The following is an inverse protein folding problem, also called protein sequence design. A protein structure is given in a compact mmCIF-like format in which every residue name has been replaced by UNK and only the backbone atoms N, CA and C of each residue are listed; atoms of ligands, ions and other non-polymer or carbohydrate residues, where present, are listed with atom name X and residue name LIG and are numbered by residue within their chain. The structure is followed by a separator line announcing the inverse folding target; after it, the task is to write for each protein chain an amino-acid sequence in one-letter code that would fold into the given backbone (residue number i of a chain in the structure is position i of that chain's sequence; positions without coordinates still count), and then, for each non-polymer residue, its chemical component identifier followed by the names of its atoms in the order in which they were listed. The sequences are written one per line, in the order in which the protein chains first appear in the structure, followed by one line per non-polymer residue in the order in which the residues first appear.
data_IF_852880174275
#
_entry.id   IF_852880174275
#
_cell.length_a   1.000
_cell.length_b   1.000
_cell.length_c   1.000
_cell.angle_alpha   90.00
_cell.angle_beta   90.00
_cell.angle_gamma   90.00
#
_symmetry.space_group_name_H-M   'P 1'
#
loop_
_entity.id
_entity.type
_entity.pdbx_description
1 polymer ?
#
# COMPACT_ATOMS: atom_id res chain seq x y z
N UNK A 1 -19.72 2.11 12.91
CA UNK A 1 -18.78 3.16 13.39
C UNK A 1 -17.73 3.41 13.76
N UNK A 2 -17.08 3.13 15.30
CA UNK A 2 -16.06 3.42 15.71
C UNK A 2 -14.73 2.06 15.34
N UNK A 3 -15.11 0.65 15.11
CA UNK A 3 -14.52 0.06 14.40
C UNK A 3 -13.62 0.40 13.34
N UNK A 4 -14.61 1.04 12.21
CA UNK A 4 -14.51 1.47 10.91
C UNK A 4 -13.42 2.89 10.74
N UNK A 5 -13.92 3.76 11.85
CA UNK A 5 -12.90 4.93 12.30
C UNK A 5 -11.50 4.52 12.39
N UNK A 6 -11.71 3.12 13.72
CA UNK A 6 -10.20 3.25 13.71
C UNK A 6 -9.18 2.18 12.42
N UNK A 7 -10.09 1.44 11.84
CA UNK A 7 -9.67 0.74 10.79
C UNK A 7 -9.06 1.71 9.51
N UNK A 8 -9.92 2.84 9.24
CA UNK A 8 -9.61 4.23 8.88
C UNK A 8 -8.21 4.95 9.45
N UNK A 9 -8.51 5.01 10.33
CA UNK A 9 -7.13 5.80 11.04
C UNK A 9 -6.02 4.64 10.77
N UNK A 10 -5.98 3.69 10.64
CA UNK A 10 -4.54 2.61 10.82
C UNK A 10 -4.36 2.50 9.50
N UNK A 11 -4.96 2.56 8.40
CA UNK A 11 -4.90 2.69 7.02
C UNK A 11 -4.35 3.99 6.48
N UNK A 12 -4.87 4.79 6.89
CA UNK A 12 -3.70 6.17 6.71
C UNK A 12 -2.65 6.35 7.42
N UNK A 13 -2.36 5.67 8.37
CA UNK A 13 -1.21 6.11 9.55
C UNK A 13 -0.22 4.80 8.56
N UNK A 14 -0.72 3.95 7.85
CA UNK A 14 0.63 3.22 7.10
C UNK A 14 0.71 3.71 5.50
N UNK A 15 -0.44 4.47 4.62
CA UNK A 15 -0.03 4.88 3.78
C UNK A 15 0.55 6.06 4.28
N UNK A 16 0.67 7.02 4.95
CA UNK A 16 1.17 8.11 5.47
C UNK A 16 3.08 7.96 5.52
N UNK A 17 3.09 6.72 6.70
CA UNK A 17 4.05 6.35 6.61
C UNK A 17 5.15 5.12 5.53
N UNK A 18 4.19 5.01 4.98
CA UNK A 18 4.79 4.34 3.48
C UNK A 18 5.24 5.33 2.72
N UNK A 19 4.30 5.85 2.47
CA UNK A 19 4.67 7.64 1.32
C UNK A 19 6.22 8.13 2.07
N UNK A 20 6.12 8.56 3.47
CA UNK A 20 7.20 9.07 3.69
C UNK A 20 8.31 8.10 3.26
N UNK A 21 8.44 6.90 3.66
CA UNK A 21 9.66 6.50 3.41
C UNK A 21 10.05 6.57 1.77
N UNK A 22 9.02 5.91 0.72
CA UNK A 22 8.87 6.64 -0.71
C UNK A 22 9.65 7.73 -1.22
N UNK A 23 9.24 9.05 -0.50
CA UNK A 23 9.48 10.52 -0.33
C UNK A 23 11.03 10.62 -0.17
N UNK A 24 11.70 10.14 0.78
CA UNK A 24 12.93 9.91 1.86
C UNK A 24 13.91 9.25 1.01
N UNK A 25 13.35 8.27 -0.46
CA UNK A 25 14.13 7.01 -0.79
C UNK A 25 14.91 7.68 -1.75
N UNK A 26 15.01 9.18 -2.20
CA UNK A 26 16.08 10.07 -2.76
C UNK A 26 16.24 11.52 -2.32
N UNK A 27 17.50 11.43 -2.65
CA UNK A 27 17.81 12.70 -2.13
C UNK A 27 17.26 13.96 -3.43
N UNK A 28 17.51 15.18 -3.07
CA UNK A 28 17.29 16.16 -4.17
C UNK A 28 18.03 15.82 -5.20
N UNK A 29 17.37 15.79 -6.95
CA UNK A 29 18.54 15.23 -7.87
C UNK A 29 18.90 13.80 -8.01
N UNK A 30 18.18 12.87 -7.53
CA UNK A 30 18.95 11.33 -7.67
C UNK A 30 17.80 10.88 -8.61
N UNK A 31 17.91 10.63 -9.60
CA UNK A 31 17.05 9.46 -10.56
C UNK A 31 16.82 8.49 -10.19
N UNK A 32 17.79 7.57 -9.97
CA UNK A 32 17.79 6.16 -9.65
C UNK A 32 16.59 5.53 -8.87
N UNK A 33 16.10 4.97 -9.24
CA UNK A 33 14.68 3.99 -8.19
C UNK A 33 15.70 2.88 -7.13
N UNK A 34 15.44 2.94 -5.73
CA UNK A 34 15.90 2.37 -5.10
C UNK A 34 14.62 1.10 -4.63
N UNK A 35 14.96 -0.01 -3.60
CA UNK A 35 14.19 -0.57 -3.00
C UNK A 35 14.14 0.11 -1.79
N UNK A 36 12.42 0.21 -1.81
CA UNK A 36 12.08 0.68 -0.24
C UNK A 36 12.51 -0.38 1.01
N UNK A 37 12.24 0.09 2.12
CA UNK A 37 13.12 -0.81 3.41
C UNK A 37 12.42 0.21 4.43
N UNK A 38 12.19 -0.92 5.39
CA UNK A 38 11.41 -0.13 6.69
C UNK A 38 10.04 -0.14 6.64
N UNK A 39 9.30 -0.78 8.15
CA UNK A 39 7.77 -0.45 8.13
C UNK A 39 7.05 -1.87 7.13
N UNK A 40 5.66 -1.53 6.55
CA UNK A 40 5.35 -2.54 5.99
C UNK A 40 5.60 -2.85 4.89
N UNK A 41 6.77 -2.47 4.34
CA UNK A 41 8.10 -2.21 2.98
C UNK A 41 8.76 -3.82 3.34
N UNK A 42 8.62 -4.31 4.61
CA UNK A 42 9.41 -5.32 5.01
C UNK A 42 9.11 -6.83 4.51
N UNK A 43 7.07 -6.49 4.48
CA UNK A 43 6.15 -7.50 3.57
C UNK A 43 5.74 -7.59 2.74
N UNK A 44 5.32 -6.16 2.09
CA UNK A 44 4.61 -5.92 0.78
C UNK A 44 5.46 -4.94 0.36
N UNK A 45 5.49 -5.26 -1.26
CA UNK A 45 6.03 -3.87 -1.90
C UNK A 45 4.99 -2.64 -2.21
N UNK A 46 3.89 -2.41 -2.00
CA UNK A 46 2.82 -2.15 -2.24
C UNK A 46 2.26 -1.41 -0.73
N UNK A 47 3.13 -1.33 0.05
CA UNK A 47 2.84 -0.95 1.42
C UNK A 47 1.78 0.40 1.51
N UNK A 48 2.15 1.40 0.52
CA UNK A 48 1.18 2.48 0.99
C UNK A 48 -0.28 2.13 0.04
N UNK A 49 -0.39 1.64 -1.22
CA UNK A 49 -0.96 0.56 -1.48
C UNK A 49 -2.37 0.11 -0.51
N UNK A 50 -1.45 -0.93 0.37
CA UNK A 50 -2.23 -2.01 1.36
C UNK A 50 -2.92 -0.42 2.29
N UNK A 51 -1.92 0.39 2.79
CA UNK A 51 -2.87 1.10 3.70
C UNK A 51 -3.90 1.72 3.21
N UNK A 52 -3.85 2.46 2.22
CA UNK A 52 -4.94 2.97 1.44
C UNK A 52 -6.48 1.98 0.81
N UNK A 53 -6.12 1.11 0.74
CA UNK A 53 -6.86 -0.20 0.89
C UNK A 53 -7.72 -0.50 2.03
N UNK A 54 -6.92 -0.24 3.51
CA UNK A 54 -7.44 -0.60 4.73
C UNK A 54 -8.20 0.37 5.07
N UNK A 55 -8.12 1.85 4.53
CA UNK A 55 -8.55 3.23 4.97
C UNK A 55 -9.73 2.91 4.27
N UNK A 56 -10.09 3.30 2.79
CA UNK A 56 -11.42 3.58 2.71
C UNK A 56 -12.16 1.74 2.96
N UNK A 57 -11.63 0.51 2.81
CA UNK A 57 -12.70 -0.22 3.91
C UNK A 57 -13.14 0.16 4.97
N UNK A 58 -12.17 1.13 6.23
CA UNK A 58 -12.17 1.14 7.26
C UNK A 58 -13.30 2.46 7.23
N UNK A 59 -13.44 3.31 6.18
CA UNK A 59 -14.02 4.68 5.78
C UNK A 59 -15.52 3.84 5.35
N UNK A 60 -15.75 2.94 4.40
CA UNK A 60 -17.23 2.00 4.41
C UNK A 60 -17.71 1.34 5.35
N UNK A 61 -16.77 0.78 6.06
CA UNK A 61 -17.32 0.01 7.44
C UNK A 61 -17.95 1.49 8.49
N UNK A 62 -17.47 2.75 8.48
CA UNK A 62 -17.75 3.70 9.71
C UNK A 62 -18.96 4.55 8.82
N UNK A 63 -18.96 4.31 7.61
CA UNK A 63 -20.40 5.04 6.52
C UNK A 63 -21.47 4.18 6.67
N UNK A 64 -21.12 2.67 6.09
CA UNK A 64 -22.17 1.89 6.21
C UNK A 64 -23.46 2.53 4.92
N UNK A 65 -22.33 2.57 3.79
CA UNK A 65 -23.13 2.98 2.31
C UNK A 65 -22.83 2.39 1.53
N UNK A 66 -23.72 1.80 0.56
CA UNK A 66 -23.36 1.33 -0.96
C UNK A 66 -22.58 1.85 -1.39
N UNK A 67 -22.75 3.24 -1.44
CA UNK A 67 -21.28 4.28 -2.22
C UNK A 67 -20.44 3.88 -1.67
N UNK A 68 -19.75 4.15 -0.38
CA UNK A 68 -18.45 4.11 0.00
C UNK A 68 -17.95 2.44 0.22
N UNK A 69 -18.65 1.45 0.40
CA UNK A 69 -18.22 0.07 0.04
C UNK A 69 -17.97 0.07 -1.40
N UNK A 70 -18.88 0.38 -2.50
CA UNK A 70 -18.09 0.69 -3.80
C UNK A 70 -16.83 1.16 -4.16
N UNK A 71 -16.50 2.61 -4.11
CA UNK A 71 -15.58 3.38 -3.87
C UNK A 71 -14.69 2.65 -3.04
N UNK A 72 -14.59 1.56 -2.06
CA UNK A 72 -13.54 0.69 -1.65
C UNK A 72 -13.08 -0.27 -2.45
N UNK A 73 -14.04 -1.02 -3.67
CA UNK A 73 -13.90 -2.23 -4.17
C UNK A 73 -13.22 -1.33 -5.38
N UNK A 74 -13.91 -0.17 -5.58
CA UNK A 74 -12.81 0.20 -6.75
C UNK A 74 -11.64 0.02 -6.84
N UNK A 75 -11.41 1.04 -5.20
CA UNK A 75 -9.82 1.29 -5.24
C UNK A 75 -9.14 -0.05 -5.03
N UNK A 76 -9.57 -1.16 -4.44
CA UNK A 76 -8.69 -2.23 -3.79
C UNK A 76 -8.46 -2.63 -5.43
N UNK A 77 -9.31 -3.06 -6.58
CA UNK A 77 -9.20 -3.39 -8.16
C UNK A 77 -8.15 -2.99 -8.61
N UNK A 78 -8.24 -1.11 -8.52
CA UNK A 78 -7.07 0.09 -8.66
C UNK A 78 -5.63 -0.29 -8.42
N UNK A 79 -5.96 0.13 -7.33
CA UNK A 79 -4.46 -0.22 -6.27
C UNK A 79 -3.94 -1.68 -6.62
N UNK A 80 -4.28 -2.90 -5.92
CA UNK A 80 -4.39 -4.23 -6.28
C UNK A 80 -3.37 -4.15 -7.50
N UNK A 81 -4.00 -4.21 -9.02
CA UNK A 81 -3.48 -4.11 -10.10
C UNK A 81 -2.08 -3.57 -10.17
N UNK A 82 -2.01 -2.14 -9.82
CA UNK A 82 -1.09 -1.64 -9.91
C UNK A 82 0.06 -2.55 -8.85
N UNK A 83 -0.18 -2.78 -7.30
CA UNK A 83 0.45 -3.08 -6.74
C UNK A 83 1.26 -4.47 -7.26
N UNK A 84 0.34 -5.03 -8.41
CA UNK A 84 1.01 -6.13 -9.19
C UNK A 84 2.12 -6.11 -9.85
N UNK A 85 1.83 -4.69 -10.51
CA UNK A 85 2.56 -4.07 -12.12
C UNK A 85 4.04 -3.64 -11.16
N UNK A 86 4.16 -2.66 -10.09
CA UNK A 86 5.23 -2.56 -9.13
C UNK A 86 5.76 -3.54 -8.75
N UNK A 87 5.42 -4.82 -8.50
CA UNK A 87 6.15 -5.94 -7.22
C UNK A 87 6.82 -6.71 -8.52
N UNK A 88 6.36 -6.89 -9.95
CA UNK A 88 6.93 -7.67 -10.86
C UNK A 88 7.83 -6.92 -11.37
N UNK A 89 7.72 -5.56 -12.01
CA UNK A 89 8.87 -4.39 -12.05
C UNK A 89 9.89 -4.68 -11.15
N UNK A 90 9.89 -4.54 -9.94
CA UNK A 90 11.19 -4.63 -8.80
C UNK A 90 11.65 -6.12 -8.93
N UNK A 91 11.21 -6.42 -8.82
CA UNK A 91 11.62 -8.27 -9.30
C UNK A 91 12.55 -8.30 -10.52
N UNK A 92 11.98 -7.50 -11.94
CA UNK A 92 12.76 -7.23 -12.76
C UNK A 92 13.94 -6.31 -12.79
N UNK A 93 13.94 -5.50 -12.55
CA UNK A 93 14.86 -4.17 -12.03
C UNK A 93 16.12 -4.83 -10.80
N UNK A 94 15.68 -5.57 -9.87
CA UNK A 94 16.73 -5.27 -8.73
C UNK A 94 17.19 -6.85 -8.72
N UNK A 95 18.03 -7.44 -9.49
CA UNK A 95 18.56 -8.69 -9.01
C UNK A 95 18.74 -9.05 -6.86
N UNK A 96 18.74 -7.48 -6.21
CA UNK A 96 18.97 -8.25 -4.70
C UNK A 96 17.13 -7.82 -4.47
N UNK A 97 16.09 -7.65 -5.15
CA UNK A 97 14.65 -7.52 -4.61
C UNK A 97 14.89 -8.69 -3.33
N UNK A 98 13.69 -8.55 -2.00
CA UNK A 98 13.53 -9.49 -1.32
C UNK A 98 12.43 -10.80 -1.97
N UNK A 99 12.79 -11.73 -2.35
CA UNK A 99 11.85 -12.48 -2.91
C UNK A 99 10.41 -13.06 -2.60
N UNK A 100 10.27 -12.60 -0.68
CA UNK A 100 9.79 -13.18 0.31
C UNK A 100 8.44 -12.08 0.27
N UNK A 101 8.47 -10.54 0.05
CA UNK A 101 8.12 -9.88 -0.23
C UNK A 101 6.61 -10.22 -1.15
N UNK A 102 5.50 -9.84 -0.56
CA UNK A 102 3.85 -9.69 -1.07
C UNK A 102 4.07 -8.55 -1.80
N UNK A 103 2.84 -8.74 -2.63
CA UNK A 103 2.56 -7.91 -3.52
C UNK A 103 1.57 -6.59 -2.74
N UNK A 104 0.73 -6.87 -1.91
CA UNK A 104 0.32 -5.61 -1.54
C UNK A 104 -1.04 -6.04 0.19
N UNK A 105 -1.06 -7.36 0.11
CA UNK A 105 -1.45 -7.95 1.62
C UNK A 105 -0.66 -9.30 2.05
N UNK A 106 0.28 -8.59 3.00
CA UNK A 106 0.53 -9.56 3.91
C UNK A 106 0.53 -10.60 3.92
N UNK A 107 1.47 -11.84 3.56
CA UNK A 107 1.39 -13.29 3.97
C UNK A 107 0.26 -14.20 2.97
N UNK A 108 -0.46 -12.72 2.08
CA UNK A 108 -1.60 -13.77 1.48
C UNK A 108 -0.95 -13.64 -0.48
N UNK A 109 -1.20 -12.20 -0.49
CA UNK A 109 -0.96 -11.84 -1.84
C UNK A 109 0.02 -10.49 -2.29
#
# INVERSE_FOLDING_TARGET
FSAGFVGWLIGMAINIHSDHILRNLRKPGETGYKIPRGGMFEYVSGANFFGEILEWFGFALACCTIESLAFALCTLFILGSRARQHHLWYLEKFEDYPKDRKIVMPFVY
#
